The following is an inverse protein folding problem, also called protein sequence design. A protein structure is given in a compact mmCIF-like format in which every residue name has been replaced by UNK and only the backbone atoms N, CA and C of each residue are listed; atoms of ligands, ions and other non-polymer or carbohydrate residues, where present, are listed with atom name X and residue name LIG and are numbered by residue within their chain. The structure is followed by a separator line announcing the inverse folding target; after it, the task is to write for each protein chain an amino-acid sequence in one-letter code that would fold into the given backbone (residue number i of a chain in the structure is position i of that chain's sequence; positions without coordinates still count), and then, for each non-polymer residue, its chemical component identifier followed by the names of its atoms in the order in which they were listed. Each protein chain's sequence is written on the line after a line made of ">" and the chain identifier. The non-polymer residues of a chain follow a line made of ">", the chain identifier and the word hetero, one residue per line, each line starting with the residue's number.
data_IF_798272215708
#
_entry.id   IF_798272215708
#
_cell.length_a   1.000
_cell.length_b   1.000
_cell.length_c   1.000
_cell.angle_alpha   90.00
_cell.angle_beta   90.00
_cell.angle_gamma   90.00
#
_symmetry.space_group_name_H-M   'P 1'
#
loop_
_entity.id
_entity.type
_entity.pdbx_description
1 polymer ?
#
# COMPACT_ATOMS: atom_id res chain seq x y z
N UNK A 1 -37.07 2.63 52.83
CA UNK A 1 -35.73 3.37 52.18
C UNK A 1 -34.67 2.84 52.15
N UNK A 2 -34.00 2.93 51.01
CA UNK A 2 -32.51 1.93 50.88
C UNK A 2 -32.13 0.43 50.50
N UNK A 3 -32.88 0.49 49.20
CA UNK A 3 -32.59 -0.46 48.21
C UNK A 3 -31.36 0.10 46.94
N UNK A 4 -31.49 1.31 46.64
CA UNK A 4 -31.19 1.58 45.01
C UNK A 4 -29.33 1.83 45.28
N UNK A 5 -28.54 2.52 46.33
CA UNK A 5 -27.43 2.97 46.49
C UNK A 5 -26.44 1.34 45.83
N UNK A 6 -26.86 -0.23 45.86
CA UNK A 6 -25.79 -1.03 45.36
C UNK A 6 -25.97 -1.20 43.76
N UNK A 7 -27.09 -0.94 43.49
CA UNK A 7 -26.92 -1.17 41.40
C UNK A 7 -26.47 -0.22 41.27
N UNK A 8 -26.25 1.14 41.32
CA UNK A 8 -25.54 2.47 40.56
C UNK A 8 -23.93 1.98 40.73
N UNK A 9 -23.66 1.25 41.90
CA UNK A 9 -22.09 1.70 42.39
C UNK A 9 -21.69 0.07 41.15
N UNK A 10 -22.24 -0.64 41.42
CA UNK A 10 -21.92 -1.94 40.07
C UNK A 10 -22.11 -1.32 38.39
N UNK A 11 -23.33 -0.50 38.11
CA UNK A 11 -23.36 -0.34 36.72
C UNK A 11 -21.98 0.33 36.52
N UNK A 12 -21.89 1.84 37.21
CA UNK A 12 -20.67 2.46 37.40
C UNK A 12 -19.08 1.63 37.00
N UNK A 13 -18.96 0.76 38.04
CA UNK A 13 -17.61 -0.37 37.59
C UNK A 13 -17.44 -0.95 36.60
N UNK A 14 -19.06 -1.53 36.08
CA UNK A 14 -18.62 -2.14 34.56
C UNK A 14 -18.77 -1.19 33.58
N UNK A 15 -18.97 0.20 33.56
CA UNK A 15 -18.66 0.97 32.33
C UNK A 15 -17.07 1.27 32.49
N UNK A 16 -16.38 1.48 33.29
CA UNK A 16 -15.02 1.30 33.78
C UNK A 16 -14.73 0.42 33.14
N UNK A 17 -14.59 -0.73 33.13
CA UNK A 17 -14.15 -1.61 32.95
C UNK A 17 -14.59 -2.25 31.35
N UNK A 18 -15.59 -1.56 30.90
CA UNK A 18 -15.88 -1.60 29.64
C UNK A 18 -15.23 -0.94 28.62
N UNK A 19 -14.92 0.93 29.01
CA UNK A 19 -14.06 1.27 28.64
C UNK A 19 -12.50 1.15 27.70
N UNK A 20 -12.10 0.44 28.89
CA UNK A 20 -10.20 0.08 28.99
C UNK A 20 -10.07 -0.89 27.71
N UNK A 21 -11.04 -1.97 27.17
CA UNK A 21 -10.95 -2.67 26.39
C UNK A 21 -11.60 -2.76 25.07
N UNK A 22 -11.60 -1.37 24.80
CA UNK A 22 -12.00 -0.62 23.33
C UNK A 22 -10.83 -0.03 22.43
N UNK A 23 -9.73 0.43 23.43
CA UNK A 23 -9.01 1.01 22.72
C UNK A 23 -7.38 -0.02 21.96
N UNK A 24 -7.37 -1.05 22.71
CA UNK A 24 -6.66 -2.38 21.74
C UNK A 24 -7.42 -3.18 20.78
N UNK A 25 -8.24 -2.88 20.58
CA UNK A 25 -8.84 -3.60 19.51
C UNK A 25 -8.30 -2.76 17.62
N UNK A 26 -8.49 -1.63 17.85
CA UNK A 26 -8.24 -0.86 16.17
C UNK A 26 -6.62 -0.83 15.79
N UNK A 27 -5.61 -1.08 16.39
CA UNK A 27 -4.80 -1.57 15.58
C UNK A 27 -4.33 -2.69 14.65
N UNK A 28 -5.72 -3.32 14.41
CA UNK A 28 -5.44 -4.63 13.90
C UNK A 28 -6.33 -4.09 12.42
N UNK A 29 -5.56 -3.18 10.83
CA UNK A 29 -5.81 -3.27 9.74
C UNK A 29 -5.28 -2.54 9.10
N UNK A 30 -4.00 -1.31 9.84
CA UNK A 30 -3.56 -0.42 8.90
C UNK A 30 -2.87 -1.70 7.97
N UNK A 31 -3.76 -1.73 6.88
CA UNK A 31 -3.10 -2.49 5.58
C UNK A 31 -1.39 -1.43 5.44
N UNK A 32 -0.60 -2.48 5.65
CA UNK A 32 0.82 -1.83 5.47
C UNK A 32 1.23 -1.22 4.01
N UNK A 33 1.02 0.26 3.61
CA UNK A 33 1.25 0.68 2.09
C UNK A 33 2.56 0.34 2.00
N UNK A 34 2.78 -0.99 1.01
CA UNK A 34 3.99 -1.06 0.12
C UNK A 34 4.23 0.29 -0.20
N UNK A 35 5.66 0.30 -0.17
CA UNK A 35 6.53 1.54 -0.91
C UNK A 35 7.68 0.86 -1.24
N UNK A 36 7.43 1.52 -2.56
CA UNK A 36 8.72 1.11 -3.76
C UNK A 36 10.64 1.53 -2.64
N UNK A 37 11.02 0.58 -3.06
CA UNK A 37 12.58 0.15 -2.72
C UNK A 37 13.41 0.07 -4.10
N UNK A 38 14.48 0.09 -4.02
CA UNK A 38 15.63 -0.15 -4.25
C UNK A 38 16.10 -1.34 -4.74
N UNK A 39 15.96 -1.90 -6.45
CA UNK A 39 16.09 -3.08 -6.73
C UNK A 39 14.31 -3.62 -7.34
N UNK A 40 13.26 -3.09 -7.16
CA UNK A 40 12.01 -2.90 -6.82
C UNK A 40 12.14 -2.87 -8.70
N UNK A 41 11.14 -3.82 -9.42
CA UNK A 41 10.93 -3.73 -11.02
C UNK A 41 9.82 -2.76 -11.14
N UNK A 42 9.64 -1.51 -12.14
CA UNK A 42 8.80 -0.57 -11.61
C UNK A 42 7.92 -0.81 -13.47
N UNK A 43 6.30 -1.57 -13.36
CA UNK A 43 6.14 -1.18 -14.98
C UNK A 43 5.12 -0.03 -15.06
N UNK A 44 5.57 0.77 -16.17
CA UNK A 44 4.86 2.28 -16.06
C UNK A 44 3.78 2.09 -17.51
N UNK A 45 2.77 2.08 -17.60
CA UNK A 45 2.34 2.17 -19.07
C UNK A 45 1.56 3.43 -19.06
N UNK A 46 1.66 3.76 -20.17
CA UNK A 46 1.13 5.16 -20.49
C UNK A 46 0.22 5.26 -21.74
N UNK A 47 -1.35 5.66 -21.16
CA UNK A 47 -2.46 5.22 -22.19
C UNK A 47 -2.21 5.66 -23.89
N UNK A 48 -2.23 5.03 -24.81
CA UNK A 48 -2.18 5.45 -26.07
C UNK A 48 -0.50 6.33 -26.04
N UNK A 49 -0.22 6.08 -25.54
CA UNK A 49 1.63 6.41 -26.17
C UNK A 49 2.55 5.10 -25.29
N UNK A 50 3.13 3.90 -26.59
CA UNK A 50 3.53 2.52 -26.17
C UNK A 50 4.73 2.63 -26.02
N UNK A 51 5.59 4.24 -26.80
CA UNK A 51 6.85 4.87 -26.59
C UNK A 51 7.31 4.98 -25.35
N UNK A 52 6.31 5.64 -23.91
CA UNK A 52 6.42 5.35 -22.89
C UNK A 52 5.85 4.72 -22.24
N UNK A 53 5.52 3.37 -22.66
CA UNK A 53 5.50 2.02 -22.13
C UNK A 53 6.92 1.54 -21.76
N UNK A 54 7.65 1.40 -20.31
CA UNK A 54 8.06 0.77 -19.99
C UNK A 54 8.64 -0.04 -19.23
N UNK A 55 9.04 -1.28 -18.38
CA UNK A 55 9.63 -1.77 -17.46
C UNK A 55 10.98 -1.30 -17.20
N UNK A 56 11.26 -0.84 -15.92
CA UNK A 56 12.06 0.10 -15.26
C UNK A 56 12.18 -0.83 -14.42
N UNK A 57 13.61 -0.75 -13.82
CA UNK A 57 14.08 -1.41 -12.18
C UNK A 57 14.81 0.31 -11.69
N UNK A 58 14.20 0.02 -10.35
CA UNK A 58 14.67 1.12 -9.13
C UNK A 58 16.41 0.68 -9.27
N UNK A 59 17.21 2.31 -9.15
CA UNK A 59 17.99 2.13 -9.13
C UNK A 59 18.85 2.14 -7.75
N UNK A 60 19.84 1.59 -7.65
CA UNK A 60 20.32 1.78 -5.93
C UNK A 60 20.31 3.17 -5.37
N UNK A 61 19.83 4.29 -5.82
CA UNK A 61 19.50 5.90 -5.76
C UNK A 61 18.81 6.10 -5.45
N UNK A 62 17.30 4.75 -5.66
CA UNK A 62 15.96 5.32 -5.77
C UNK A 62 14.93 6.15 -6.52
N UNK A 63 16.10 5.60 -7.68
CA UNK A 63 15.62 6.76 -8.87
C UNK A 63 15.31 5.64 -9.98
N UNK A 64 14.29 6.21 -10.93
CA UNK A 64 13.82 5.79 -12.41
C UNK A 64 14.49 6.55 -13.08
N UNK A 65 14.79 5.67 -14.84
CA UNK A 65 15.40 6.94 -15.43
C UNK A 65 14.23 5.94 -16.82
N UNK A 66 13.30 7.51 -17.31
CA UNK A 66 11.98 7.15 -18.62
C UNK A 66 12.52 8.11 -19.61
N UNK A 67 12.14 8.17 -20.73
CA UNK A 67 12.05 8.93 -21.40
C UNK A 67 11.08 10.06 -21.05
N UNK A 68 11.61 11.67 -21.57
CA UNK A 68 11.37 12.62 -21.35
C UNK A 68 11.19 13.44 -20.48
N UNK A 69 11.25 12.24 -19.08
CA UNK A 69 11.44 12.65 -17.31
C UNK A 69 13.07 12.19 -17.24
N UNK A 70 13.94 11.77 -17.69
CA UNK A 70 15.13 11.77 -17.27
C UNK A 70 15.07 10.76 -16.09
N UNK A 71 15.39 11.15 -14.97
CA UNK A 71 15.30 10.75 -13.30
C UNK A 71 14.61 11.19 -12.77
N UNK A 72 13.99 10.22 -11.96
CA UNK A 72 12.58 10.16 -11.26
C UNK A 72 12.37 10.14 -10.05
N UNK A 73 12.98 10.47 -8.84
CA UNK A 73 12.87 9.54 -7.18
C UNK A 73 11.67 8.80 -6.81
N UNK A 74 11.90 8.24 -6.68
CA UNK A 74 10.51 6.37 -6.44
C UNK A 74 10.95 6.19 -5.15
N UNK A 75 11.77 6.33 -4.34
CA UNK A 75 12.28 5.10 -3.09
C UNK A 75 11.51 5.93 -2.55
N UNK A 76 10.72 4.94 -1.36
CA UNK A 76 9.88 5.80 -0.24
C UNK A 76 8.24 6.18 -0.61
N UNK A 77 8.10 6.38 -1.88
CA UNK A 77 6.62 6.66 -2.28
C UNK A 77 5.70 5.42 -2.63
N UNK A 78 4.75 5.71 -2.65
CA UNK A 78 4.06 4.15 -2.57
C UNK A 78 3.70 4.40 -4.79
N UNK A 79 2.67 3.34 -4.63
CA UNK A 79 2.47 3.15 -6.47
C UNK A 79 1.55 4.62 -6.71
N UNK A 80 0.42 4.67 -6.05
CA UNK A 80 -0.57 5.75 -6.18
C UNK A 80 0.02 7.22 -6.21
N UNK A 81 1.29 7.28 -5.31
CA UNK A 81 1.76 8.77 -5.14
C UNK A 81 2.58 8.93 -6.28
N UNK A 82 3.43 7.92 -7.11
CA UNK A 82 4.23 7.60 -7.96
C UNK A 82 3.22 8.03 -9.03
N UNK A 83 2.26 7.41 -9.62
CA UNK A 83 1.55 7.65 -10.55
C UNK A 83 1.35 9.40 -10.56
N UNK A 84 0.39 10.12 -9.61
CA UNK A 84 0.11 11.24 -9.33
C UNK A 84 1.40 12.43 -9.58
N UNK A 85 2.92 11.66 -9.27
CA UNK A 85 3.65 12.40 -10.17
C UNK A 85 3.66 12.57 -11.43
N UNK A 86 4.26 11.28 -11.43
CA UNK A 86 4.25 10.90 -12.96
C UNK A 86 3.11 11.78 -14.30
N UNK A 87 2.02 11.65 -13.56
CA UNK A 87 0.48 12.09 -13.98
C UNK A 87 0.97 13.68 -14.13
N UNK A 88 1.65 14.43 -13.40
CA UNK A 88 1.88 15.82 -13.49
C UNK A 88 3.13 16.10 -14.02
N UNK A 89 4.20 15.08 -13.89
CA UNK A 89 5.59 15.58 -14.86
C UNK A 89 5.43 15.28 -16.42
N UNK A 90 4.47 14.42 -17.05
CA UNK A 90 4.37 13.93 -18.16
C UNK A 90 3.00 14.83 -18.73
N UNK A 91 2.12 15.91 -17.67
CA UNK A 91 1.66 16.35 -18.40
C UNK A 91 2.27 17.88 -19.10
N UNK A 92 2.97 18.45 -18.51
CA UNK A 92 4.32 19.13 -19.74
C UNK A 92 4.05 18.90 -20.79
N UNK A 93 4.39 17.42 -20.91
CA UNK A 93 4.49 17.46 -23.09
C UNK A 93 3.17 16.66 -23.75
N UNK A 94 2.73 15.84 -22.65
CA UNK A 94 1.19 15.67 -23.28
C UNK A 94 0.14 16.12 -22.68
N UNK A 95 -0.88 16.16 -22.96
CA UNK A 95 -2.36 16.70 -23.10
C UNK A 95 -2.82 15.38 -22.41
N UNK A 96 -3.40 15.42 -20.89
CA UNK A 96 -3.88 14.54 -20.15
C UNK A 96 -3.53 13.19 -20.50
N UNK A 97 -2.26 12.78 -19.61
CA UNK A 97 -1.71 11.47 -19.70
C UNK A 97 -2.40 10.91 -18.41
N UNK A 98 -2.81 9.39 -18.63
CA UNK A 98 -3.68 8.56 -18.15
C UNK A 98 -2.31 7.63 -17.52
N UNK A 99 -1.60 7.43 -16.69
CA UNK A 99 -0.52 6.73 -16.19
C UNK A 99 -1.03 5.20 -15.53
N UNK A 100 -0.54 4.20 -15.84
CA UNK A 100 -0.64 2.99 -14.56
C UNK A 100 0.36 2.83 -14.38
N UNK A 101 1.16 2.79 -12.63
CA UNK A 101 1.85 1.56 -12.46
C UNK A 101 1.79 0.31 -11.65
N UNK A 102 2.94 -0.34 -11.81
CA UNK A 102 2.26 -1.90 -11.14
C UNK A 102 3.91 -1.90 -10.66
N UNK A 103 4.27 -2.46 -9.71
CA UNK A 103 5.14 -2.37 -8.74
C UNK A 103 5.41 -4.12 -8.43
N UNK A 104 6.58 -4.44 -9.03
CA UNK A 104 6.54 -5.70 -8.83
C UNK A 104 8.17 -5.84 -7.99
N UNK A 105 8.05 -6.32 -6.54
CA UNK A 105 8.92 -6.17 -5.74
C UNK A 105 10.37 -6.75 -6.18
N UNK A 106 11.49 -6.11 -6.08
CA UNK A 106 13.04 -6.96 -6.37
C UNK A 106 13.08 -7.80 -5.11
N UNK A 107 13.34 -8.90 -5.30
CA UNK A 107 13.46 -9.84 -4.22
C UNK A 107 13.56 -9.84 -2.75
N UNK A 108 12.21 -10.07 -2.97
CA UNK A 108 12.06 -9.87 -1.03
C UNK A 108 12.73 -10.80 -0.43
N UNK A 109 13.84 -10.31 0.42
CA UNK A 109 14.37 -11.52 0.95
C UNK A 109 13.40 -11.73 1.89
N UNK A 110 13.31 -13.41 2.03
CA UNK A 110 12.10 -14.82 2.64
C UNK A 110 12.00 -14.43 4.53
N UNK A 111 12.56 -13.51 5.12
CA UNK A 111 12.29 -12.99 6.02
C UNK A 111 12.13 -11.25 6.47
N UNK A 112 11.82 -10.66 5.72
CA UNK A 112 11.51 -9.22 6.03
C UNK A 112 10.21 -9.44 6.11
N UNK A 113 9.62 -9.81 6.46
CA UNK A 113 7.96 -10.21 6.50
C UNK A 113 7.80 -9.37 8.30
N UNK A 114 7.72 -8.03 7.51
CA UNK A 114 7.16 -6.99 9.13
C UNK A 114 6.54 -7.78 9.98
N UNK A 115 5.98 -7.62 11.03
CA UNK A 115 5.30 -8.59 12.34
C UNK A 115 3.59 -8.37 11.97
N UNK A 116 3.40 -9.03 10.72
CA UNK A 116 1.94 -8.61 10.34
C UNK A 116 1.42 -9.32 8.99
N UNK A 117 2.76 -9.59 8.19
CA UNK A 117 2.76 -10.14 6.58
C UNK A 117 2.74 -11.30 6.53
N UNK A 118 1.36 -12.08 6.97
CA UNK A 118 1.20 -13.42 6.68
C UNK A 118 1.20 -13.63 4.96
N UNK A 119 2.20 -14.38 4.87
CA UNK A 119 1.87 -15.08 3.62
C UNK A 119 0.58 -15.61 2.77
N UNK A 120 0.00 -15.06 2.63
CA UNK A 120 -1.40 -15.83 2.08
C UNK A 120 -0.64 -16.81 0.92
N UNK A 121 -0.99 -18.33 0.85
CA UNK A 121 -0.05 -19.04 -0.15
C UNK A 121 -1.46 -18.26 -1.04
N UNK A 122 -1.24 -18.41 -2.34
CA UNK A 122 -2.27 -18.42 -3.48
C UNK A 122 -2.52 -20.09 -3.67
N UNK A 123 -3.79 -20.40 -2.95
CA UNK A 123 -4.22 -21.58 -3.45
C UNK A 123 -4.37 -22.03 -5.06
N UNK A 124 -4.02 -22.48 -5.51
CA UNK A 124 -4.36 -22.75 -6.94
C UNK A 124 -5.26 -23.80 -7.52
N UNK A 125 -5.27 -24.20 -6.41
CA UNK A 125 -6.38 -25.15 -6.37
C UNK A 125 -7.84 -24.98 -6.11
N UNK A 126 -8.16 -23.24 -5.91
CA UNK A 126 -9.32 -22.85 -5.88
C UNK A 126 -10.11 -21.93 -6.81
N UNK A 127 -9.01 -22.72 -8.02
CA UNK A 127 -9.68 -21.55 -8.99
C UNK A 127 -11.07 -22.20 -9.64
N UNK A 128 -12.14 -22.30 -9.37
CA UNK A 128 -12.92 -22.65 -10.38
C UNK A 128 -12.93 -22.17 -11.53
N UNK A 129 -13.25 -23.30 -12.37
CA UNK A 129 -12.90 -22.69 -13.61
C UNK A 129 -14.62 -22.14 -14.22
N UNK A 130 -14.19 -20.64 -14.37
CA UNK A 130 -15.65 -20.14 -15.48
C UNK A 130 -15.86 -20.88 -16.61
N UNK A 131 -17.10 -21.78 -16.46
CA UNK A 131 -17.44 -22.55 -17.86
C UNK A 131 -17.95 -21.38 -18.86
#
# INVERSE_FOLDING_TARGET
>A
MRRIGFAVILALTIVAFVAEAQEKGNAANAAEVYRIGPEDTLFISVWKNEVLTHTVLVRSDGKISLPLLNDVQVAGLTALELRDVLTAKLGEFIPSPEVVVIVSPGALPPGDLRPGSKRIPFNYNKVTPVR
#
